data_IF_055917991466
#
_entry.id   IF_055917991466
#
_cell.length_a   1.000
_cell.length_b   1.000
_cell.length_c   1.000
_cell.angle_alpha   90.00
_cell.angle_beta   90.00
_cell.angle_gamma   90.00
#
_symmetry.space_group_name_H-M   'P 1'
#
loop_
_entity.id
_entity.type
_entity.pdbx_description
1 polymer ?
#
# COMPACT_ATOMS: atom_id res chain seq x y z
N UNK A 1 -23.09 15.15 29.06
CA UNK A 1 -22.75 14.09 28.04
C UNK A 1 -21.51 14.03 27.61
N UNK A 2 -20.88 12.77 28.16
CA UNK A 2 -19.69 12.73 28.11
C UNK A 2 -18.71 12.42 26.15
N UNK A 3 -17.98 13.18 25.96
CA UNK A 3 -17.27 13.51 24.69
C UNK A 3 -15.99 12.19 25.44
N UNK A 4 -16.39 11.51 25.10
CA UNK A 4 -15.71 9.98 24.61
C UNK A 4 -14.78 9.89 23.63
N UNK A 5 -13.79 10.61 23.59
CA UNK A 5 -12.33 10.53 22.80
C UNK A 5 -11.87 9.05 22.16
N UNK A 6 -12.50 8.69 20.78
CA UNK A 6 -12.41 8.00 20.25
C UNK A 6 -10.96 7.89 19.64
N UNK A 7 -9.75 7.05 20.25
CA UNK A 7 -8.35 7.11 19.34
C UNK A 7 -8.67 6.68 18.32
N UNK A 8 -8.61 7.24 17.16
CA UNK A 8 -9.01 6.94 15.69
C UNK A 8 -8.17 6.12 15.28
N UNK A 9 -8.09 4.79 15.61
CA UNK A 9 -7.08 3.92 14.65
C UNK A 9 -7.07 3.84 13.50
N UNK A 10 -5.83 4.28 13.03
CA UNK A 10 -6.10 4.65 11.71
C UNK A 10 -6.67 3.60 10.37
N UNK A 11 -7.60 3.99 9.44
CA UNK A 11 -7.95 2.92 8.55
C UNK A 11 -6.93 2.08 8.32
N UNK A 12 -6.57 0.72 8.10
CA UNK A 12 -5.49 0.19 7.15
C UNK A 12 -5.08 0.62 5.98
N UNK A 13 -6.78 0.62 4.89
CA UNK A 13 -6.35 1.35 3.29
C UNK A 13 -5.51 2.72 3.47
N UNK A 14 -5.50 3.13 4.44
CA UNK A 14 -5.29 5.47 4.66
C UNK A 14 -4.01 5.08 4.86
N UNK A 15 -3.67 3.83 5.99
CA UNK A 15 -1.80 3.57 6.63
C UNK A 15 -1.73 3.09 5.52
N UNK A 16 -1.81 2.43 4.97
CA UNK A 16 -1.06 1.38 3.97
C UNK A 16 -0.95 2.80 2.21
N UNK A 17 -1.77 3.64 1.61
CA UNK A 17 -1.48 4.27 1.00
C UNK A 17 -0.32 5.43 1.27
N UNK A 18 -0.64 5.83 2.83
CA UNK A 18 0.80 6.90 3.06
C UNK A 18 1.41 5.96 3.00
N UNK A 19 1.85 5.01 3.92
CA UNK A 19 3.17 4.19 4.10
C UNK A 19 3.85 3.56 2.06
N UNK A 20 2.73 3.54 1.35
CA UNK A 20 3.48 3.13 0.10
C UNK A 20 3.49 4.64 -1.14
N UNK A 21 3.21 5.29 -0.59
CA UNK A 21 3.14 6.98 -1.11
C UNK A 21 2.25 7.40 -2.66
N UNK A 22 1.15 5.85 -2.35
CA UNK A 22 -0.01 5.36 -3.37
C UNK A 22 -1.25 6.40 -3.30
N UNK A 23 -2.26 6.59 -3.56
CA UNK A 23 -4.06 7.01 -3.62
C UNK A 23 -4.50 5.64 -3.34
N UNK A 24 -5.55 5.80 -3.27
CA UNK A 24 -6.78 4.83 -2.97
C UNK A 24 -7.53 4.28 -4.19
N UNK A 25 -7.14 5.03 -5.46
CA UNK A 25 -6.94 4.75 -6.62
C UNK A 25 -5.58 3.93 -7.34
N UNK A 26 -5.08 4.26 -6.96
CA UNK A 26 -3.66 3.25 -7.24
C UNK A 26 -3.38 2.06 -6.83
N UNK A 27 -4.05 1.92 -5.12
CA UNK A 27 -4.11 0.36 -4.39
C UNK A 27 -5.03 0.03 -5.37
N UNK A 28 -6.24 0.46 -5.31
CA UNK A 28 -7.27 -0.76 -6.56
C UNK A 28 -6.87 -0.82 -7.62
N UNK A 29 -5.95 -0.36 -8.53
CA UNK A 29 -5.31 -0.92 -10.01
C UNK A 29 -4.57 -2.12 -9.10
N UNK A 30 -3.70 -1.61 -8.26
CA UNK A 30 -2.58 -2.62 -7.81
C UNK A 30 -3.31 -4.09 -7.56
N UNK A 31 -4.78 -3.88 -6.89
CA UNK A 31 -4.93 -4.74 -6.58
C UNK A 31 -6.51 -5.89 -6.74
N UNK A 32 -6.18 -5.26 -8.30
CA UNK A 32 -7.28 -5.24 -9.51
C UNK A 32 -8.81 -5.41 -8.67
N UNK A 33 -9.03 -4.52 -7.92
CA UNK A 33 -10.71 -3.98 -7.83
C UNK A 33 -10.95 -2.47 -7.85
N UNK A 34 -12.51 -2.31 -7.88
CA UNK A 34 -12.62 -1.22 -8.11
C UNK A 34 -12.38 -0.14 -6.94
N UNK A 35 -12.16 1.29 -7.56
CA UNK A 35 -12.04 2.71 -6.45
C UNK A 35 -12.94 3.07 -5.74
N UNK A 36 -13.93 2.14 -5.83
CA UNK A 36 -15.31 2.48 -5.07
C UNK A 36 -14.94 1.53 -3.93
N UNK A 37 -14.52 0.02 -4.24
CA UNK A 37 -14.54 -0.84 -3.10
C UNK A 37 -13.66 -0.37 -2.01
N UNK A 38 -12.33 0.09 -2.29
CA UNK A 38 -11.05 0.46 -1.32
C UNK A 38 -11.69 2.03 -0.91
N UNK A 39 -12.48 2.68 -1.51
CA UNK A 39 -13.11 3.98 -0.54
C UNK A 39 -14.28 3.68 0.29
N UNK A 40 -14.71 2.70 0.15
CA UNK A 40 -15.60 2.38 1.05
C UNK A 40 -15.45 1.40 2.20
N UNK A 41 -13.64 0.72 1.94
CA UNK A 41 -13.16 0.21 2.92
C UNK A 41 -12.46 1.68 4.03
N UNK A 42 -11.83 2.43 3.04
CA UNK A 42 -11.15 3.78 3.53
C UNK A 42 -12.00 4.58 4.67
N UNK A 43 -13.33 4.02 4.58
CA UNK A 43 -14.40 5.14 5.64
C UNK A 43 -15.23 4.48 6.05
N UNK A 44 -14.84 2.87 6.15
CA UNK A 44 -15.68 2.28 7.07
C UNK A 44 -17.11 2.15 6.74
N UNK A 45 -17.37 2.25 5.66
CA UNK A 45 -18.46 1.86 4.92
C UNK A 45 -19.08 0.20 4.77
N UNK A 46 -18.14 -0.52 4.19
CA UNK A 46 -17.89 -2.00 4.25
C UNK A 46 -16.63 -2.49 5.23
N UNK A 47 -17.32 -4.05 5.76
CA UNK A 47 -16.50 -4.62 6.30
C UNK A 47 -15.39 -4.76 5.66
N UNK A 48 -13.69 -4.46 5.76
CA UNK A 48 -12.74 -5.48 5.18
C UNK A 48 -12.46 -6.47 5.06
N UNK A 49 -12.27 -7.35 4.29
CA UNK A 49 -12.11 -8.46 4.44
C UNK A 49 -10.69 -9.12 5.15
N UNK A 50 -11.06 -10.18 6.01
CA UNK A 50 -10.16 -10.76 6.63
C UNK A 50 -8.68 -10.81 6.08
N UNK A 51 -8.59 -11.60 4.72
CA UNK A 51 -7.58 -11.51 3.96
C UNK A 51 -6.51 -10.11 4.10
N UNK A 52 -7.12 -8.80 3.85
CA UNK A 52 -6.70 -7.38 3.44
C UNK A 52 -5.52 -7.02 4.11
N UNK A 53 -5.65 -7.84 5.63
CA UNK A 53 -3.68 -7.51 6.20
C UNK A 53 -2.33 -8.20 5.57
N UNK A 54 -3.12 -9.97 5.02
CA UNK A 54 -2.57 -10.02 3.58
C UNK A 54 -1.87 -9.34 2.95
N UNK A 55 -2.71 -9.57 2.04
CA UNK A 55 -3.15 -8.60 0.98
C UNK A 55 -1.88 -6.92 0.72
N UNK A 56 -2.03 -6.70 1.89
CA UNK A 56 -0.93 -5.53 2.02
C UNK A 56 0.28 -5.90 2.55
N UNK A 57 0.59 -7.25 3.25
CA UNK A 57 2.26 -7.87 3.66
C UNK A 57 2.72 -7.78 1.93
N UNK A 58 2.14 -8.65 1.15
CA UNK A 58 2.69 -8.58 0.08
C UNK A 58 3.17 -7.70 -0.83
N UNK A 59 1.96 -7.02 -1.04
CA UNK A 59 2.30 -5.32 -1.41
C UNK A 59 3.57 -4.60 -0.91
N UNK A 60 3.54 -4.73 -0.02
CA UNK A 60 4.81 -3.98 0.59
C UNK A 60 6.35 -4.80 0.22
N UNK A 61 6.32 -6.41 0.35
CA UNK A 61 7.50 -7.29 -0.30
C UNK A 61 7.22 -6.98 -1.52
N UNK A 62 6.74 -7.01 -2.43
CA UNK A 62 6.36 -6.61 -4.25
C UNK A 62 7.20 -5.31 -4.32
N UNK A 63 7.18 -4.02 -3.34
CA UNK A 63 7.38 -3.00 -3.55
C UNK A 63 9.33 -3.21 -3.42
N UNK A 64 9.26 -3.26 -2.30
CA UNK A 64 10.83 -3.71 -1.59
C UNK A 64 11.62 -4.75 -2.61
N UNK A 65 10.64 -5.67 -3.45
CA UNK A 65 11.56 -6.45 -4.37
C UNK A 65 12.02 -5.67 -5.52
N UNK A 66 11.09 -4.74 -6.08
CA UNK A 66 11.06 -3.91 -6.92
C UNK A 66 12.34 -2.63 -6.81
N UNK A 67 12.34 -2.55 -5.31
CA UNK A 67 13.41 -1.49 -5.60
C UNK A 67 14.90 -1.94 -5.30
N UNK A 68 14.67 -3.23 -5.07
CA UNK A 68 16.34 -4.31 -5.11
C UNK A 68 16.76 -4.14 -6.31
N UNK A 69 15.67 -5.02 -6.75
CA UNK A 69 15.82 -5.26 -8.37
C UNK A 69 16.40 -3.66 -9.16
N UNK A 70 15.60 -2.71 -9.21
CA UNK A 70 16.27 -1.51 -9.62
C UNK A 70 17.76 -1.08 -9.30
N UNK A 71 18.11 -1.54 -7.71
CA UNK A 71 19.08 -1.12 -7.19
C UNK A 71 20.20 -2.29 -7.89
N UNK A 72 19.87 -3.14 -8.02
CA UNK A 72 21.10 -4.01 -8.46
C UNK A 72 21.39 -3.70 -9.63
N UNK A 73 20.55 -3.53 -10.90
CA UNK A 73 20.31 -2.77 -12.15
C UNK A 73 21.44 -1.38 -12.70
N UNK A 74 21.30 -0.96 -11.35
CA UNK A 74 21.79 0.79 -11.63
C UNK A 74 23.40 0.19 -11.02
N UNK A 75 24.08 -0.93 -10.47
CA UNK A 75 25.26 -1.35 -10.25
C UNK A 75 25.85 -2.34 -11.40
N UNK A 76 24.87 -2.92 -11.94
CA UNK A 76 25.67 -3.68 -13.26
C UNK A 76 25.77 -2.35 -14.09
N UNK A 77 25.04 -1.62 -14.48
CA UNK A 77 25.03 -0.68 -15.98
C UNK A 77 26.31 0.43 -14.84
N UNK A 78 26.20 0.92 -13.67
CA UNK A 78 27.91 1.50 -13.29
C UNK A 78 28.73 1.01 -13.30
N UNK A 79 28.73 -0.32 -13.64
CA UNK A 79 30.38 -1.26 -13.73
C UNK A 79 30.38 -1.28 -15.05
N UNK A 80 29.61 -1.53 -16.41
CA UNK A 80 29.76 -1.66 -17.82
C UNK A 80 30.53 0.29 -17.87
N UNK A 81 29.96 1.34 -17.37
CA UNK A 81 30.35 2.31 -17.67
C UNK A 81 31.86 2.72 -17.32
N UNK A 82 32.52 1.67 -16.12
CA UNK A 82 33.97 2.24 -16.24
C UNK A 82 35.08 1.42 -16.63
N UNK A 83 34.89 0.33 -17.91
CA UNK A 83 35.47 -0.23 -18.26
C UNK A 83 35.30 0.16 -20.03
#
# INVERSE_FOLDING_TARGET
MEHKEAKNEENIVKKTCRELGITQKELAEKIGITEKTVNNWANNRVKIPNNFNRLIELLKIENNCKKIVSAVKNIETSKISLN
#
